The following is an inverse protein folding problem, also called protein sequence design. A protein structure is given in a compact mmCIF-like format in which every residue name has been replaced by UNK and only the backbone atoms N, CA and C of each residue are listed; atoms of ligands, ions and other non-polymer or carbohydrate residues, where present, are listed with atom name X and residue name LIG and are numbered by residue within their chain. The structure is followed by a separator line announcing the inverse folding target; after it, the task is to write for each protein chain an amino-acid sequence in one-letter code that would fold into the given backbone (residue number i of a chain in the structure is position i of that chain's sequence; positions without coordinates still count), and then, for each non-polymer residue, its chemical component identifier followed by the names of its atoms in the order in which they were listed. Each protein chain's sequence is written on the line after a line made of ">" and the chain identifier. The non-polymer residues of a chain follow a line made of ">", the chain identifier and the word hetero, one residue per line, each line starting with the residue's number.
data_IF_914428105062
#
_entry.id   IF_914428105062
#
_cell.length_a   1.000
_cell.length_b   1.000
_cell.length_c   1.000
_cell.angle_alpha   90.00
_cell.angle_beta   90.00
_cell.angle_gamma   90.00
#
_symmetry.space_group_name_H-M   'P 1'
#
loop_
_entity.id
_entity.type
_entity.pdbx_description
1 polymer ?
#
# COMPACT_ATOMS: atom_id res chain seq x y z
N UNK A 1 11.89 -14.71 13.26
CA UNK A 1 11.24 -15.96 14.39
C UNK A 1 9.86 -16.65 13.83
N UNK A 2 9.34 -15.36 13.28
CA UNK A 2 7.93 -15.73 12.48
C UNK A 2 8.03 -16.51 10.97
N UNK A 3 9.05 -16.65 10.66
CA UNK A 3 9.23 -18.02 9.84
C UNK A 3 8.82 -19.39 9.46
N UNK A 4 9.19 -19.46 11.28
CA UNK A 4 9.11 -21.44 11.80
C UNK A 4 7.34 -21.63 11.96
N UNK A 5 6.70 -20.26 12.03
CA UNK A 5 4.86 -20.57 12.69
C UNK A 5 4.17 -20.30 11.05
N UNK A 6 4.59 -19.77 10.32
CA UNK A 6 4.01 -19.85 8.74
C UNK A 6 3.22 -21.29 8.36
N UNK A 7 3.97 -22.53 8.63
CA UNK A 7 2.92 -22.97 8.32
C UNK A 7 1.80 -23.97 8.80
N UNK A 8 2.41 -23.75 10.66
CA UNK A 8 1.17 -24.02 11.42
C UNK A 8 -0.63 -23.53 11.23
N UNK A 9 0.46 -21.50 11.21
CA UNK A 9 -0.98 -20.43 10.61
C UNK A 9 -1.55 -21.06 9.21
N UNK A 10 -0.62 -21.49 8.11
CA UNK A 10 -1.69 -22.06 7.42
C UNK A 10 -2.08 -23.01 7.75
N UNK A 11 -2.16 -24.18 8.35
CA UNK A 11 -2.92 -25.26 8.80
C UNK A 11 -4.61 -24.95 9.25
N UNK A 12 -4.19 -23.69 9.91
CA UNK A 12 -5.46 -23.46 11.03
C UNK A 12 -6.42 -22.27 9.73
N UNK A 13 -5.45 -21.34 9.27
CA UNK A 13 -6.15 -20.26 8.17
C UNK A 13 -6.60 -20.96 6.97
N UNK A 14 -6.16 -21.93 6.20
CA UNK A 14 -6.64 -22.48 5.09
C UNK A 14 -8.16 -23.23 5.36
N UNK A 15 -8.64 -23.71 6.19
CA UNK A 15 -9.99 -24.36 6.24
C UNK A 15 -10.85 -22.80 6.56
N UNK A 16 -10.81 -21.79 7.37
CA UNK A 16 -11.16 -20.13 7.38
C UNK A 16 -11.51 -19.94 6.03
N UNK A 17 -10.18 -19.82 5.69
CA UNK A 17 -10.17 -19.09 4.16
C UNK A 17 -10.70 -19.77 3.34
N UNK A 18 -11.21 -21.19 2.85
CA UNK A 18 -12.18 -21.85 2.14
C UNK A 18 -13.50 -21.63 2.37
N UNK A 19 -13.96 -21.49 4.20
CA UNK A 19 -15.47 -21.12 3.81
C UNK A 19 -15.62 -19.46 3.63
N UNK A 20 -14.58 -18.87 4.11
CA UNK A 20 -15.03 -17.25 3.43
C UNK A 20 -14.82 -17.45 1.76
N UNK A 21 -13.99 -18.03 1.41
CA UNK A 21 -13.89 -18.01 -0.22
C UNK A 21 -15.52 -18.20 -0.63
N UNK A 22 -16.12 -19.53 -0.21
CA UNK A 22 -17.27 -19.75 -0.67
C UNK A 22 -18.36 -18.87 -0.26
N UNK A 23 -18.21 -17.13 0.18
CA UNK A 23 -18.92 -16.54 0.28
C UNK A 23 -19.21 -15.21 -0.73
N UNK A 24 -17.72 -15.38 -1.57
CA UNK A 24 -17.52 -14.69 -2.85
C UNK A 24 -16.82 -13.35 -2.37
N UNK A 25 -16.38 -12.53 -1.26
CA UNK A 25 -15.89 -11.33 -0.84
C UNK A 25 -14.66 -12.02 -1.62
N UNK A 26 -13.82 -10.76 -2.11
CA UNK A 26 -13.03 -10.59 -2.66
C UNK A 26 -11.61 -10.13 -1.56
N UNK A 27 -10.46 -10.78 -1.74
CA UNK A 27 -9.31 -10.58 -0.90
C UNK A 27 -9.47 -8.93 -0.28
N UNK A 28 -9.31 -8.36 -1.34
CA UNK A 28 -8.80 -6.80 -1.28
C UNK A 28 -10.31 -6.14 -0.76
N UNK A 29 -11.28 -6.84 -0.37
CA UNK A 29 -12.35 -6.67 0.55
C UNK A 29 -12.12 -6.75 1.54
N UNK A 30 -11.42 -7.70 2.09
CA UNK A 30 -11.15 -8.25 3.39
C UNK A 30 -9.86 -7.49 4.03
N UNK A 31 -8.71 -6.80 3.43
CA UNK A 31 -8.04 -6.25 3.51
C UNK A 31 -8.47 -4.52 3.51
N UNK A 32 -9.50 -4.15 2.56
CA UNK A 32 -9.93 -2.81 3.28
C UNK A 32 -10.75 -2.75 4.69
N UNK A 33 -11.77 -3.99 5.13
CA UNK A 33 -12.48 -3.76 6.01
C UNK A 33 -11.38 -4.35 7.49
N UNK A 34 -10.83 -4.76 7.33
CA UNK A 34 -9.57 -5.19 8.21
C UNK A 34 -8.94 -3.82 8.94
N UNK A 35 -8.24 -3.39 7.95
CA UNK A 35 -7.87 -2.18 8.09
C UNK A 35 -8.70 -1.14 8.44
N UNK A 36 -10.08 -0.86 8.02
CA UNK A 36 -10.74 0.06 8.66
C UNK A 36 -11.63 0.02 10.11
N UNK A 37 -11.05 -1.61 10.46
CA UNK A 37 -11.37 -2.56 11.86
C UNK A 37 -9.98 -1.84 12.36
N UNK A 38 -9.07 -1.99 12.04
CA UNK A 38 -8.04 -1.80 13.27
C UNK A 38 -8.33 0.07 13.24
N UNK A 39 -8.48 0.46 12.27
CA UNK A 39 -8.32 2.34 12.28
C UNK A 39 -9.22 2.46 13.49
N UNK A 40 -10.42 1.97 13.27
CA UNK A 40 -11.92 2.25 14.18
C UNK A 40 -11.14 1.93 15.70
N UNK A 41 -10.65 0.97 15.71
CA UNK A 41 -10.49 0.12 17.09
C UNK A 41 -9.45 1.26 18.06
N UNK A 42 -8.40 1.25 17.04
CA UNK A 42 -7.39 2.45 17.42
C UNK A 42 -7.58 3.77 17.39
N UNK A 43 -9.03 4.45 17.03
CA UNK A 43 -9.20 5.78 16.80
C UNK A 43 -10.35 5.98 17.65
N UNK A 44 -11.09 4.76 18.11
CA UNK A 44 -11.94 5.35 18.66
C UNK A 44 -11.44 4.90 20.37
N UNK A 45 -11.20 3.88 20.76
CA UNK A 45 -10.41 3.29 21.95
C UNK A 45 -9.65 4.12 22.39
N UNK A 46 -8.19 3.97 22.04
CA UNK A 46 -7.45 4.57 22.59
C UNK A 46 -7.06 5.79 23.03
N UNK A 47 -7.56 7.06 22.38
CA UNK A 47 -8.18 8.44 23.10
C UNK A 47 -8.70 8.55 23.84
N UNK A 48 -9.93 7.51 24.18
CA UNK A 48 -10.50 7.04 25.75
C UNK A 48 -9.82 6.40 26.43
N UNK A 49 -8.36 6.13 27.14
CA UNK A 49 -7.86 5.34 27.43
C UNK A 49 -8.03 3.41 27.59
N UNK A 50 -8.97 3.26 27.04
CA UNK A 50 -9.24 2.15 26.58
C UNK A 50 -8.44 0.74 26.20
N UNK A 51 -7.42 0.87 26.24
CA UNK A 51 -5.91 0.12 25.77
C UNK A 51 -6.77 -1.28 25.48
N UNK A 52 -7.06 -1.67 26.79
CA UNK A 52 -7.38 -3.33 26.83
C UNK A 52 -8.25 -3.22 25.89
N UNK A 53 -9.46 -3.23 25.84
CA UNK A 53 -10.38 -2.94 24.73
C UNK A 53 -10.18 -3.12 23.36
N UNK A 54 -9.45 -1.88 23.01
CA UNK A 54 -8.54 -0.95 21.84
C UNK A 54 -7.71 -2.42 21.53
N UNK A 55 -6.99 -2.82 21.61
CA UNK A 55 -6.17 -3.75 21.66
C UNK A 55 -6.69 -5.09 21.40
N UNK A 56 -7.91 -5.51 21.58
CA UNK A 56 -8.80 -7.06 21.24
C UNK A 56 -9.18 -6.66 19.58
N UNK A 57 -9.60 -5.64 19.81
CA UNK A 57 -10.45 -5.07 19.17
C UNK A 57 -9.52 -5.23 17.45
N UNK A 58 -8.45 -4.65 17.76
CA UNK A 58 -7.26 -4.24 16.82
C UNK A 58 -6.74 -6.00 16.70
N UNK A 59 -6.22 -6.36 17.78
CA UNK A 59 -5.86 -7.71 17.31
C UNK A 59 -7.05 -8.40 16.59
N UNK A 60 -8.31 -8.81 16.88
CA UNK A 60 -9.06 -9.31 16.27
C UNK A 60 -9.13 -9.00 14.65
N UNK A 61 -9.33 -8.05 14.33
CA UNK A 61 -9.05 -7.14 13.03
C UNK A 61 -7.40 -7.63 11.81
N UNK A 62 -6.53 -7.40 12.95
CA UNK A 62 -5.22 -7.80 12.13
C UNK A 62 -5.05 -9.47 12.23
N UNK A 63 -6.18 -10.54 12.44
CA UNK A 63 -6.12 -11.57 12.49
C UNK A 63 -7.02 -12.25 11.37
N UNK A 64 -8.10 -10.95 11.34
CA UNK A 64 -8.61 -10.99 9.96
C UNK A 64 -8.24 -10.81 8.65
N UNK A 65 -7.62 -9.65 8.81
CA UNK A 65 -6.49 -9.01 7.56
C UNK A 65 -5.82 -10.66 7.00
N UNK A 66 -5.01 -11.44 8.14
CA UNK A 66 -4.17 -12.58 7.24
C UNK A 66 -5.08 -13.35 6.79
N UNK A 67 -6.58 -13.49 6.69
CA UNK A 67 -7.42 -14.40 6.03
C UNK A 67 -7.26 -13.75 4.57
N UNK A 68 -7.41 -12.61 3.97
CA UNK A 68 -7.00 -12.41 2.99
C UNK A 68 -5.78 -12.77 2.10
N UNK A 69 -5.04 -13.26 2.46
CA UNK A 69 -3.66 -14.02 1.13
C UNK A 69 -3.96 -15.25 2.25
N UNK A 70 -4.64 -16.13 2.73
CA UNK A 70 -5.62 -16.97 2.53
C UNK A 70 -6.36 -17.04 1.48
N UNK A 71 -7.50 -16.71 1.45
CA UNK A 71 -8.75 -16.47 0.14
C UNK A 71 -7.83 -16.42 -1.10
N UNK A 72 -6.85 -15.64 -1.50
CA UNK A 72 -6.22 -15.05 -2.30
C UNK A 72 -5.54 -16.56 -2.84
N UNK A 73 -4.87 -16.93 -1.92
CA UNK A 73 -4.09 -18.88 -1.79
C UNK A 73 -4.88 -19.80 -3.11
N UNK A 74 -6.13 -20.10 -1.95
CA UNK A 74 -7.40 -20.07 -2.65
C UNK A 74 -7.97 -20.43 -3.14
N UNK A 75 -8.49 -18.83 -4.13
CA UNK A 75 -9.06 -18.49 -4.91
C UNK A 75 -8.50 -18.49 -6.07
N UNK A 76 -7.13 -18.33 -5.65
CA UNK A 76 -5.99 -18.38 -7.36
C UNK A 76 -6.18 -16.86 -7.91
N UNK A 77 -6.87 -16.07 -6.88
CA UNK A 77 -6.59 -14.41 -7.31
C UNK A 77 -5.22 -13.59 -6.41
N UNK A 78 -4.17 -14.36 -6.70
CA UNK A 78 -2.73 -13.68 -6.29
C UNK A 78 -2.70 -12.27 -7.30
N UNK A 79 -2.36 -11.15 -6.73
CA UNK A 79 -2.68 -10.14 -7.71
C UNK A 79 -1.29 -9.15 -7.44
N UNK A 80 -0.85 -8.11 -8.33
CA UNK A 80 0.18 -7.05 -7.64
C UNK A 80 -0.52 -6.22 -7.06
N UNK A 81 -1.52 -5.39 -7.96
CA UNK A 81 -2.70 -4.85 -7.21
C UNK A 81 -2.91 -5.39 -5.47
N UNK A 82 -3.11 -6.46 -5.48
CA UNK A 82 -3.31 -6.94 -3.94
C UNK A 82 -2.30 -6.44 -3.13
N UNK A 83 -1.21 -7.57 -3.53
CA UNK A 83 -0.13 -6.64 -2.75
C UNK A 83 0.33 -5.04 -2.41
N UNK A 84 0.01 -4.26 -3.53
CA UNK A 84 0.13 -3.13 -2.93
C UNK A 84 -0.70 -2.87 -2.30
N UNK A 85 -2.06 -2.90 -2.38
CA UNK A 85 -3.14 -3.01 -1.09
C UNK A 85 -2.88 -3.27 -0.17
N UNK A 86 -2.59 -4.61 0.08
CA UNK A 86 -1.98 -4.84 1.82
C UNK A 86 -0.97 -4.13 2.08
N UNK A 87 0.11 -3.90 1.31
CA UNK A 87 1.48 -3.56 1.23
C UNK A 87 0.73 -1.58 2.07
N UNK A 88 0.03 -0.85 1.44
CA UNK A 88 -0.40 0.38 1.83
C UNK A 88 -1.34 0.71 2.96
N UNK A 89 -2.63 -0.95 2.75
CA UNK A 89 -3.18 -0.84 4.17
C UNK A 89 -3.07 -1.20 5.44
N UNK A 90 -1.79 -1.74 5.36
CA UNK A 90 -0.66 -2.03 6.47
C UNK A 90 0.02 -0.85 7.09
N UNK A 91 0.01 0.01 6.08
CA UNK A 91 0.54 1.47 6.36
C UNK A 91 -0.62 2.35 7.48
N UNK A 92 -1.37 2.26 6.55
CA UNK A 92 -2.98 2.53 7.46
C UNK A 92 -2.94 2.75 8.43
N UNK A 93 -2.94 1.24 9.14
CA UNK A 93 -3.46 0.22 10.14
C UNK A 93 -2.49 1.18 11.04
N UNK A 94 -1.19 1.07 10.90
CA UNK A 94 -0.11 1.02 11.73
C UNK A 94 0.08 2.35 12.17
N UNK A 95 -0.14 3.51 11.33
CA UNK A 95 -0.81 4.80 11.09
C UNK A 95 -1.80 5.51 12.62
N UNK A 96 -3.31 4.63 11.95
CA UNK A 96 -4.00 4.34 13.01
C UNK A 96 -3.76 4.40 14.45
N UNK A 97 -3.47 2.99 14.96
CA UNK A 97 -2.18 2.68 15.88
C UNK A 97 -1.69 3.39 17.23
N UNK A 98 -0.79 4.16 16.27
CA UNK A 98 0.14 4.63 16.89
C UNK A 98 -0.21 6.20 17.01
N UNK A 99 -1.49 6.55 16.03
CA UNK A 99 -2.04 7.98 16.57
C UNK A 99 -3.00 7.89 17.46
N UNK A 100 -3.73 6.85 17.55
CA UNK A 100 -4.70 6.61 18.99
C UNK A 100 -3.95 6.42 20.12
N UNK A 101 -2.87 5.78 20.34
CA UNK A 101 -1.51 5.38 21.52
C UNK A 101 -1.32 6.98 21.63
N UNK A 102 -1.15 7.75 20.87
CA UNK A 102 -0.69 9.24 21.30
C UNK A 102 -1.40 10.09 21.59
N UNK A 103 -2.99 9.94 20.94
CA UNK A 103 -3.86 11.05 21.40
C UNK A 103 -4.18 10.22 22.66
N UNK A 104 -4.12 9.14 23.23
CA UNK A 104 -4.43 8.42 24.36
C UNK A 104 -3.60 8.72 25.64
N UNK A 105 -2.60 9.14 25.51
CA UNK A 105 -1.22 8.92 25.92
C UNK A 105 -1.16 10.78 26.29
N UNK A 106 -1.38 11.37 25.68
CA UNK A 106 -1.58 13.05 25.59
C UNK A 106 -2.58 13.54 25.99
N UNK A 107 -3.77 13.09 26.20
CA UNK A 107 -5.11 12.96 27.12
C UNK A 107 -4.54 12.95 28.45
N UNK A 108 -3.44 11.86 29.09
CA UNK A 108 -3.63 11.12 30.10
C UNK A 108 -2.42 12.26 30.68
N UNK A 109 -1.65 12.76 30.14
CA UNK A 109 -0.80 13.73 30.65
C UNK A 109 0.34 13.51 30.32
N UNK A 110 0.72 12.25 29.83
CA UNK A 110 1.84 11.97 29.58
C UNK A 110 2.83 12.22 28.11
N UNK A 111 2.98 13.58 27.99
CA UNK A 111 2.81 14.39 27.05
C UNK A 111 4.68 13.83 25.93
N UNK A 112 5.37 13.71 26.92
CA UNK A 112 6.76 13.17 26.76
C UNK A 112 6.35 11.32 25.82
N UNK A 113 6.06 10.46 26.63
CA UNK A 113 4.87 9.55 25.89
C UNK A 113 4.52 9.59 24.24
N UNK A 114 3.64 10.63 24.59
CA UNK A 114 3.09 10.64 23.18
C UNK A 114 3.58 10.91 22.33
N UNK A 115 5.17 11.82 22.41
CA UNK A 115 6.02 12.05 21.47
C UNK A 115 7.07 11.05 20.83
N UNK A 116 7.07 9.84 22.22
CA UNK A 116 7.96 8.68 21.29
C UNK A 116 6.65 7.61 20.87
N UNK A 117 5.62 7.94 21.23
CA UNK A 117 4.08 7.06 20.34
C UNK A 117 4.80 7.81 19.01
N UNK A 118 4.74 9.04 18.14
CA UNK A 118 4.90 9.36 17.39
C UNK A 118 5.95 9.78 16.50
N UNK A 119 7.25 9.36 17.20
CA UNK A 119 8.28 8.48 16.92
C UNK A 119 8.05 7.65 16.21
N UNK A 120 8.06 6.53 17.17
CA UNK A 120 7.79 4.99 16.53
C UNK A 120 6.25 5.05 15.10
N UNK A 121 5.43 6.18 15.44
CA UNK A 121 4.85 5.87 13.99
C UNK A 121 5.90 6.64 12.63
N UNK A 122 6.75 7.71 12.91
CA UNK A 122 7.27 8.40 11.90
C UNK A 122 8.36 7.18 10.97
N UNK A 123 9.84 6.80 12.72
CA UNK A 123 10.37 6.36 12.34
C UNK A 123 9.45 4.27 11.56
N UNK A 124 8.83 4.09 12.18
CA UNK A 124 7.87 3.06 11.29
C UNK A 124 7.63 2.85 9.68
N UNK A 125 7.03 4.53 9.22
CA UNK A 125 7.22 4.56 8.12
C UNK A 125 8.46 4.53 7.08
N UNK A 126 9.00 5.29 7.88
CA UNK A 126 10.64 5.22 7.82
C UNK A 126 10.96 4.07 7.25
N UNK A 127 11.61 3.06 8.08
CA UNK A 127 11.66 1.96 7.76
C UNK A 127 10.84 0.97 6.80
N UNK A 128 9.60 1.33 6.56
CA UNK A 128 8.67 0.65 4.99
C UNK A 128 9.26 1.73 4.19
N UNK A 129 9.33 2.92 4.13
CA UNK A 129 9.68 3.46 2.82
C UNK A 129 11.39 3.10 2.38
N UNK A 130 11.97 3.21 2.99
CA UNK A 130 13.53 2.83 3.06
C UNK A 130 13.99 2.02 2.11
N UNK A 131 12.84 0.63 2.50
CA UNK A 131 12.93 -0.68 2.00
C UNK A 131 12.56 -1.20 0.40
N UNK A 132 11.07 -0.35 0.19
CA UNK A 132 10.44 0.25 -0.93
C UNK A 132 11.05 0.92 -1.80
N UNK A 133 11.82 1.91 -1.42
CA UNK A 133 12.50 2.81 -2.02
C UNK A 133 13.67 2.25 -3.31
N UNK A 134 15.02 1.38 -1.52
CA UNK A 134 15.65 0.14 -2.24
C UNK A 134 15.62 -0.26 -3.26
N UNK A 135 14.36 -1.09 -3.42
CA UNK A 135 13.74 -2.20 -3.88
C UNK A 135 13.27 -1.32 -5.49
N UNK A 136 12.67 -0.18 -4.82
CA UNK A 136 12.67 0.26 -6.56
C UNK A 136 13.11 1.30 -7.40
N UNK A 137 14.47 1.49 -6.73
CA UNK A 137 15.46 1.50 -7.13
C UNK A 137 16.88 0.69 -7.52
N UNK A 138 15.99 -0.63 -7.65
CA UNK A 138 16.98 -2.19 -7.68
C UNK A 138 17.52 -2.55 -6.66
N UNK A 139 17.53 -1.79 -5.74
CA UNK A 139 18.87 -2.65 -4.49
C UNK A 139 17.71 -3.81 -3.67
N UNK A 140 18.65 -4.26 -2.87
CA UNK A 140 18.51 -5.01 -1.80
C UNK A 140 18.32 -4.65 -0.50
N UNK A 141 16.89 -4.87 0.28
CA UNK A 141 17.14 -3.72 1.61
C UNK A 141 16.23 -4.87 2.22
N UNK A 142 16.48 -6.09 2.58
CA UNK A 142 15.76 -7.07 3.50
C UNK A 142 16.51 -7.17 4.50
N UNK A 143 16.83 -5.95 5.33
CA UNK A 143 18.19 -5.99 6.78
C UNK A 143 17.21 -5.47 7.79
N UNK A 144 17.12 -5.44 8.74
CA UNK A 144 16.12 -4.86 10.08
C UNK A 144 16.31 -6.05 11.58
N UNK A 145 16.48 -5.34 12.52
CA UNK A 145 15.68 -5.92 13.43
C UNK A 145 14.39 -6.03 14.04
N UNK A 146 14.15 -4.60 13.52
CA UNK A 146 12.39 -3.64 13.56
C UNK A 146 11.88 -4.10 13.01
N UNK A 147 11.09 -5.73 12.84
CA UNK A 147 10.33 -5.87 11.20
C UNK A 147 8.95 -5.57 11.77
N UNK A 148 7.99 -5.44 10.86
CA UNK A 148 6.72 -4.59 11.05
C UNK A 148 6.05 -5.49 12.06
N UNK A 149 5.97 -6.68 11.99
CA UNK A 149 4.89 -7.54 12.41
C UNK A 149 5.43 -7.65 14.02
N UNK A 150 6.63 -7.63 14.41
CA UNK A 150 7.53 -7.66 15.62
C UNK A 150 7.07 -6.25 16.37
N UNK A 151 7.16 -4.96 15.86
CA UNK A 151 7.06 -3.83 15.68
C UNK A 151 5.29 -3.46 16.66
N UNK A 152 4.72 -4.71 15.73
CA UNK A 152 3.02 -4.37 16.17
C UNK A 152 2.34 -5.21 17.23
N UNK A 153 3.08 -6.59 17.42
CA UNK A 153 3.14 -7.17 18.75
C UNK A 153 3.57 -6.80 19.76
N UNK A 154 4.64 -5.99 19.79
CA UNK A 154 5.37 -5.31 20.93
C UNK A 154 4.21 -4.40 21.28
N UNK A 155 4.16 -3.36 20.39
CA UNK A 155 2.97 -2.19 20.84
C UNK A 155 1.60 -2.73 21.42
N UNK A 156 1.09 -3.79 20.61
CA UNK A 156 -0.34 -4.04 21.39
C UNK A 156 -0.42 -4.82 22.62
N UNK A 157 0.54 -5.56 22.43
CA UNK A 157 0.82 -6.52 23.82
C UNK A 157 1.19 -5.89 25.17
N UNK A 158 1.91 -4.31 24.43
CA UNK A 158 2.42 -3.40 25.84
C UNK A 158 1.09 -2.65 26.13
N UNK A 159 0.51 -1.89 25.03
CA UNK A 159 -0.71 -0.95 25.27
C UNK A 159 -1.94 -1.72 25.81
N UNK A 160 -2.27 -3.75 25.38
CA UNK A 160 -3.22 -4.62 26.29
C UNK A 160 -2.68 -4.33 27.68
N UNK A 161 -1.38 -5.18 28.24
CA UNK A 161 -1.01 -4.59 29.63
C UNK A 161 -1.38 -3.85 30.67
N UNK A 162 -0.83 -2.37 30.01
CA UNK A 162 -1.26 -1.12 30.21
C UNK A 162 -2.63 -0.68 30.34
N UNK A 163 -3.30 -1.19 29.69
CA UNK A 163 -5.10 -1.02 29.68
C UNK A 163 -6.00 -1.84 30.92
N UNK A 164 -4.74 -3.52 31.07
CA UNK A 164 -5.03 -4.02 32.48
C UNK A 164 -4.31 -3.25 33.95
N UNK A 165 -4.15 -2.15 33.72
CA UNK A 165 -3.10 -1.47 34.72
C UNK A 165 -2.06 -1.97 34.98
N UNK A 166 -0.71 -2.53 34.10
CA UNK A 166 0.35 -3.16 34.51
C UNK A 166 1.34 -1.60 34.27
N UNK A 167 2.16 -1.48 35.26
CA UNK A 167 2.55 0.30 35.20
C UNK A 167 3.91 0.48 34.18
N UNK A 168 4.07 0.98 33.66
CA UNK A 168 5.52 1.47 32.63
C UNK A 168 5.44 0.37 31.69
N UNK A 169 4.92 -0.36 31.71
CA UNK A 169 4.85 -1.64 30.45
C UNK A 169 4.93 -0.88 28.38
N UNK A 170 3.60 0.02 29.17
CA UNK A 170 3.52 0.55 27.05
C UNK A 170 4.82 1.69 27.47
N UNK A 171 5.26 2.14 28.45
CA UNK A 171 6.52 3.16 28.42
C UNK A 171 7.67 2.19 27.98
N UNK A 172 8.30 2.07 28.49
CA UNK A 172 9.39 0.62 28.28
C UNK A 172 8.85 0.35 26.77
N UNK A 173 7.69 -0.61 26.33
CA UNK A 173 7.93 -1.06 24.94
C UNK A 173 8.10 0.13 23.65
N UNK A 174 7.38 1.45 24.05
CA UNK A 174 7.48 2.42 23.03
C UNK A 174 9.03 2.95 23.01
N UNK A 175 9.57 3.41 23.98
CA UNK A 175 11.24 3.48 24.01
C UNK A 175 12.01 2.39 23.13
N UNK A 176 11.99 0.99 23.67
CA UNK A 176 12.60 0.32 22.92
C UNK A 176 12.27 0.06 21.48
N UNK A 177 10.82 0.28 21.07
CA UNK A 177 10.53 0.54 19.69
C UNK A 177 11.22 1.85 18.80
N UNK A 178 10.96 2.82 19.13
CA UNK A 178 11.89 3.75 19.09
C UNK A 178 13.42 3.51 18.97
N UNK A 179 14.05 3.06 19.69
CA UNK A 179 15.67 2.61 19.70
C UNK A 179 16.06 1.62 18.55
N UNK A 180 15.13 0.54 18.75
CA UNK A 180 15.31 -0.55 17.54
C UNK A 180 14.71 -0.12 16.07
N UNK A 181 13.74 0.98 16.22
CA UNK A 181 13.91 1.80 14.85
C UNK A 181 14.60 2.10 13.80
N UNK A 182 15.25 3.03 15.04
CA UNK A 182 16.57 3.83 14.69
C UNK A 182 17.79 2.82 14.02
N UNK A 183 17.92 2.03 15.08
CA UNK A 183 19.07 1.02 14.79
C UNK A 183 18.70 0.03 13.39
N UNK A 184 17.46 0.09 13.20
CA UNK A 184 16.98 -0.65 11.69
C UNK A 184 16.51 0.57 10.69
N UNK A 185 16.48 1.50 10.80
CA UNK A 185 16.96 3.03 9.99
C UNK A 185 18.38 2.59 9.50
N UNK A 186 19.60 2.87 10.42
CA UNK A 186 20.97 3.16 10.47
C UNK A 186 20.99 1.81 9.39
N UNK A 187 20.74 0.61 9.88
CA UNK A 187 20.95 -0.68 9.15
C UNK A 187 20.50 -0.44 7.64
N UNK A 188 19.26 -0.41 7.25
CA UNK A 188 19.00 0.18 6.00
C UNK A 188 19.52 1.02 4.82
N UNK A 189 19.83 2.15 5.76
CA UNK A 189 20.59 3.11 4.62
C UNK A 189 22.46 3.17 4.59
N UNK A 190 22.70 2.12 5.66
CA UNK A 190 24.40 1.89 5.59
C UNK A 190 24.63 0.49 4.46
N UNK A 191 23.27 -0.70 4.19
CA UNK A 191 23.03 -1.32 2.83
C UNK A 191 22.64 -0.56 1.63
N UNK A 192 22.27 -0.08 1.88
CA UNK A 192 21.82 0.59 0.65
C UNK A 192 22.88 1.20 0.32
N UNK A 193 23.47 2.03 0.62
CA UNK A 193 24.81 3.21 0.80
C UNK A 193 25.94 2.26 0.16
N UNK A 194 26.46 1.12 0.52
CA UNK A 194 27.20 0.09 -0.10
C UNK A 194 26.87 -0.44 -1.50
N UNK A 195 25.42 -0.58 -1.03
CA UNK A 195 25.18 -1.08 -3.08
C UNK A 195 25.39 -0.07 -3.87
N UNK A 196 25.06 1.28 -3.43
CA UNK A 196 25.31 2.62 -4.51
C UNK A 196 26.69 3.01 -4.98
N UNK A 197 27.32 2.63 -3.68
CA UNK A 197 28.91 2.33 -3.78
C UNK A 197 29.43 1.59 -5.21
N UNK A 198 29.08 0.62 -4.79
CA UNK A 198 29.68 -0.85 -5.65
C UNK A 198 29.06 -0.74 -7.02
N UNK A 199 27.77 0.63 -7.44
CA UNK A 199 27.61 0.40 -8.70
C UNK A 199 27.80 1.51 -9.34
N UNK A 200 28.68 0.99 -10.12
CA UNK A 200 28.96 1.99 -11.43
C UNK A 200 28.37 3.23 -11.53
N UNK A 201 28.58 4.68 -11.18
CA UNK A 201 27.86 5.74 -11.48
C UNK A 201 27.36 5.75 -12.80
N UNK A 202 25.55 6.25 -12.53
CA UNK A 202 25.29 6.01 -13.97
C UNK A 202 25.77 6.65 -14.90
N UNK A 203 26.04 6.82 -16.34
CA UNK A 203 26.66 7.14 -17.22
C UNK A 203 25.46 8.76 -17.32
N UNK A 204 26.31 9.82 -17.41
CA UNK A 204 25.33 10.73 -17.84
C UNK A 204 24.29 10.57 -18.86
N UNK A 205 23.41 10.85 -18.64
CA UNK A 205 21.87 10.83 -19.59
C UNK A 205 22.66 11.47 -21.04
N UNK A 206 22.90 10.83 -21.87
CA UNK A 206 23.81 11.28 -23.16
C UNK A 206 22.93 13.10 -23.49
N UNK A 207 23.58 13.55 -23.67
CA UNK A 207 22.85 15.14 -23.84
C UNK A 207 21.82 14.94 -25.25
N UNK A 208 20.79 15.38 -24.73
CA UNK A 208 20.15 16.01 -26.47
C UNK A 208 20.85 16.54 -27.35
N UNK A 209 20.95 15.74 -28.31
CA UNK A 209 21.43 16.22 -29.65
C UNK A 209 21.40 17.87 -29.73
N UNK A 210 22.60 18.38 -29.86
CA UNK A 210 22.72 19.79 -29.83
C UNK A 210 22.68 19.94 -31.25
N UNK A 211 22.12 20.06 -32.15
CA UNK A 211 21.36 20.64 -33.77
C UNK A 211 22.22 21.77 -33.50
N UNK A 212 23.63 22.19 -34.06
CA UNK A 212 24.33 22.95 -34.33
C UNK A 212 24.50 23.11 -35.62
N UNK A 213 23.98 24.09 -36.55
CA UNK A 213 24.09 24.40 -37.70
C UNK A 213 23.55 25.32 -38.81
N UNK A 214 23.63 26.70 -38.62
CA UNK A 214 23.25 28.08 -38.54
C UNK A 214 24.08 28.26 -40.31
N UNK A 215 22.98 29.06 -40.88
CA UNK A 215 23.49 30.27 -42.25
C UNK A 215 21.84 30.78 -42.04
N UNK A 216 21.87 32.61 -41.85
CA UNK A 216 22.32 33.57 -42.58
C UNK A 216 22.06 33.78 -43.89
N UNK A 217 21.48 34.29 -44.50
CA UNK A 217 21.69 36.04 -44.66
C UNK A 217 20.15 36.30 -45.31
N UNK A 218 19.44 37.81 -44.39
CA UNK A 218 19.09 38.89 -45.08
C UNK A 218 19.18 39.06 -46.94
N UNK A 219 18.28 39.77 -47.34
CA UNK A 219 17.31 40.92 -47.90
C UNK A 219 16.11 41.06 -48.85
N UNK A 220 15.62 41.88 -48.79
CA UNK A 220 14.07 42.30 -48.92
C UNK A 220 13.08 42.81 -50.07
N UNK A 221 12.10 42.71 -49.93
CA UNK A 221 10.70 43.37 -50.82
C UNK A 221 9.75 43.74 -51.05
N UNK A 222 9.00 44.70 -51.49
CA UNK A 222 8.02 45.87 -50.91
C UNK A 222 6.51 45.24 -51.48
N UNK A 223 5.84 45.85 -50.93
CA UNK A 223 4.44 47.04 -51.34
C UNK A 223 3.12 46.02 -51.96
N UNK A 224 2.01 46.19 -50.97
CA UNK A 224 0.83 46.47 -51.50
C UNK A 224 -0.46 46.10 -52.65
N UNK A 225 -1.42 45.73 -52.14
CA UNK A 225 -2.75 46.31 -52.96
C UNK A 225 -3.31 44.90 -54.15
N UNK A 226 -4.47 44.98 -54.00
CA UNK A 226 -5.11 44.57 -55.10
C UNK A 226 -6.23 43.72 -55.40
N UNK A 227 -7.61 43.31 -53.75
CA UNK A 227 -8.32 43.48 -54.32
C UNK A 227 -9.01 42.44 -55.96
N UNK A 228 -9.97 41.81 -56.08
CA UNK A 228 -11.26 41.26 -56.56
C UNK A 228 -12.47 39.92 -56.08
N UNK A 229 -12.86 40.58 -56.54
CA UNK A 229 -14.66 39.68 -55.89
C UNK A 229 -14.73 38.30 -56.99
N UNK A 230 -15.74 37.55 -56.33
CA UNK A 230 -16.56 36.97 -57.24
C UNK A 230 -16.41 35.61 -56.76
N UNK A 231 -17.35 34.05 -56.90
CA UNK A 231 -18.63 34.45 -57.03
C UNK A 231 -19.33 33.19 -56.31
N UNK A 232 -20.57 33.07 -55.53
CA UNK A 232 -21.75 32.17 -55.46
C UNK A 232 -21.33 30.70 -55.43
N UNK A 233 -22.16 29.95 -54.66
CA UNK A 233 -22.88 28.80 -54.82
C UNK A 233 -22.60 27.53 -54.81
N UNK A 234 -23.38 26.47 -53.80
CA UNK A 234 -23.84 26.15 -53.40
C UNK A 234 -24.08 24.59 -52.64
N UNK A 235 -24.71 24.49 -51.79
CA UNK A 235 -25.58 23.41 -51.49
C UNK A 235 -25.53 21.93 -51.02
N UNK A 236 -26.20 21.51 -49.95
CA UNK A 236 -26.38 20.00 -49.21
C UNK A 236 -25.60 19.44 -48.64
N UNK A 237 -25.62 19.33 -47.38
CA UNK A 237 -26.04 17.86 -46.83
C UNK A 237 -25.42 16.46 -46.39
N UNK A 238 -25.88 15.98 -45.45
CA UNK A 238 -24.92 14.68 -45.08
C UNK A 238 -25.49 13.71 -45.44
N UNK A 239 -24.61 12.10 -45.45
CA UNK A 239 -24.98 10.94 -45.57
C UNK A 239 -24.22 10.12 -44.69
N UNK A 240 -24.97 9.83 -43.59
CA UNK A 240 -24.71 8.64 -43.05
C UNK A 240 -25.02 6.99 -43.92
N UNK A 241 -24.17 6.46 -43.60
CA UNK A 241 -24.38 4.59 -44.01
C UNK A 241 -24.17 3.63 -42.69
N UNK A 242 -24.98 2.94 -42.78
CA UNK A 242 -25.32 1.68 -41.58
C UNK A 242 -24.60 0.25 -42.77
N UNK A 243 -24.37 -0.64 -41.90
CA UNK A 243 -24.64 -1.72 -42.41
C UNK A 243 -23.33 -3.10 -42.42
N UNK A 244 -23.79 -3.36 -41.72
CA UNK A 244 -23.78 -4.65 -41.22
C UNK A 244 -22.27 -6.28 -40.60
N UNK A 245 -22.61 -6.88 -39.98
CA UNK A 245 -21.57 -8.00 -39.78
C UNK A 245 -21.11 -9.37 -40.19
N UNK A 246 -21.50 -10.32 -39.33
CA UNK A 246 -21.91 -10.61 -38.20
C UNK A 246 -21.23 -11.53 -37.80
N UNK A 247 -21.12 -12.04 -36.61
CA UNK A 247 -21.39 -13.89 -36.17
C UNK A 247 -20.45 -14.04 -34.39
N UNK A 248 -21.09 -14.85 -33.40
CA UNK A 248 -21.13 -15.89 -32.98
C UNK A 248 -22.10 -15.80 -31.89
N UNK A 249 -22.88 -17.08 -31.23
CA UNK A 249 -24.15 -17.21 -30.72
C UNK A 249 -23.94 -17.48 -28.97
N UNK A 250 -24.13 -17.10 -28.39
CA UNK A 250 -24.55 -18.10 -26.91
C UNK A 250 -26.29 -18.40 -27.07
N UNK A 251 -25.73 -19.36 -26.18
CA UNK A 251 -26.89 -20.07 -25.04
C UNK A 251 -28.34 -20.81 -25.78
N UNK A 252 -28.62 -21.89 -25.75
CA UNK A 252 -29.42 -22.41 -24.41
C UNK A 252 -30.34 -23.71 -24.35
N UNK A 253 -29.92 -24.75 -23.88
CA UNK A 253 -31.15 -25.19 -23.21
C UNK A 253 -31.63 -26.85 -24.13
N UNK A 254 -32.05 -27.63 -22.46
CA UNK A 254 -33.02 -29.19 -22.51
C UNK A 254 -32.71 -30.26 -23.20
N UNK A 255 -32.89 -31.63 -22.53
CA UNK A 255 -32.51 -32.45 -23.22
C UNK A 255 -34.24 -33.25 -23.25
N UNK A 256 -34.60 -34.68 -23.02
CA UNK A 256 -33.84 -35.74 -23.05
C UNK A 256 -34.63 -36.59 -24.04
N UNK A 257 -33.77 -38.09 -24.96
CA UNK A 257 -34.49 -38.83 -24.81
C UNK A 257 -33.93 -40.42 -25.27
N UNK A 258 -33.73 -41.07 -24.48
CA UNK A 258 -33.69 -42.80 -24.73
C UNK A 258 -32.97 -43.54 -25.90
N UNK A 259 -32.31 -45.07 -26.14
CA UNK A 259 -32.74 -45.84 -26.40
C UNK A 259 -31.06 -45.88 -27.68
N UNK A 260 -30.61 -46.94 -27.69
CA UNK A 260 -29.86 -48.13 -27.71
C UNK A 260 -28.85 -48.72 -27.15
#
# INVERSE_FOLDING_TARGET
>A
MLNKLRPALGRVLTPIGQAVARTGVSPNAITIIGTAGVAAGALLLFPRGEFFWGTMVITAFVLFDMLDGAVARVTGKISRFGAFLDSTMDRVADAAIFSGLMIGLYRDGQEALAGVALYCLVSGVVVSYAKARAEGLGYTCDVGIAERAERLIVALVAAGFSGLGVPYILAAALWALAALSTVTVGQRFATVYAQAKADPAPAPAGGAPSGGGADRTDEPGAANAGDRAGDRDGVTGPRRRDGDGPGAKAAANAGPERRR
#
